data_IF_913159728831
#
_entry.id   IF_913159728831
#
_cell.length_a   1.000
_cell.length_b   1.000
_cell.length_c   1.000
_cell.angle_alpha   90.00
_cell.angle_beta   90.00
_cell.angle_gamma   90.00
#
_symmetry.space_group_name_H-M   'P 1'
#
loop_
_entity.id
_entity.type
_entity.pdbx_description
1 polymer ?
#
# COMPACT_ATOMS: atom_id res chain seq x y z
N UNK A 1 -2.43 8.65 6.23
CA UNK A 1 -3.38 7.39 6.08
C UNK A 1 -4.37 7.00 6.45
N UNK A 2 -4.59 7.62 7.87
CA UNK A 2 -5.60 7.04 8.42
C UNK A 2 -6.89 8.09 8.37
N UNK A 3 -6.95 9.25 7.63
CA UNK A 3 -7.85 10.09 7.60
C UNK A 3 -8.63 9.90 5.90
N UNK A 4 -7.86 9.43 5.43
CA UNK A 4 -8.49 9.00 3.91
C UNK A 4 -9.18 7.45 3.89
N UNK A 5 -8.46 6.61 5.40
CA UNK A 5 -9.13 5.39 5.35
C UNK A 5 -10.88 5.49 6.10
N UNK A 6 -10.97 6.86 6.91
CA UNK A 6 -12.17 7.16 7.60
C UNK A 6 -13.00 7.82 6.44
N UNK A 7 -12.51 8.70 5.43
CA UNK A 7 -13.09 9.09 4.59
C UNK A 7 -13.80 7.97 3.72
N UNK A 8 -13.12 7.18 2.82
CA UNK A 8 -13.16 6.09 2.24
C UNK A 8 -14.86 5.34 2.79
N UNK A 9 -14.32 5.01 4.28
CA UNK A 9 -15.31 4.38 5.09
C UNK A 9 -16.56 5.09 5.09
N UNK A 10 -16.19 6.12 5.32
CA UNK A 10 -17.93 7.51 5.00
C UNK A 10 -18.76 7.43 4.20
N UNK A 11 -17.80 7.81 2.98
CA UNK A 11 -18.16 7.93 1.56
C UNK A 11 -19.23 6.71 1.31
N UNK A 12 -18.58 5.07 1.60
CA UNK A 12 -19.10 3.79 1.46
C UNK A 12 -20.22 3.78 2.27
N UNK A 13 -20.61 4.32 3.32
CA UNK A 13 -22.09 4.49 3.99
C UNK A 13 -22.80 5.58 3.73
N UNK A 14 -22.19 6.55 2.90
CA UNK A 14 -23.18 7.33 2.61
C UNK A 14 -23.76 6.71 1.65
N UNK A 15 -23.17 5.61 0.73
CA UNK A 15 -23.62 5.44 -0.74
C UNK A 15 -24.66 4.34 -0.13
N UNK A 16 -23.90 3.75 1.10
CA UNK A 16 -24.89 2.21 1.42
C UNK A 16 -26.71 2.87 1.87
N UNK A 17 -26.49 4.49 2.19
CA UNK A 17 -27.34 4.96 3.22
C UNK A 17 -28.66 5.35 2.23
N UNK A 18 -27.69 6.12 1.00
CA UNK A 18 -28.79 6.51 -0.13
C UNK A 18 -29.22 5.43 -1.07
N UNK A 19 -28.90 4.00 -0.85
CA UNK A 19 -29.10 3.37 -1.80
C UNK A 19 -30.35 2.39 -1.09
N UNK A 20 -30.55 2.40 0.29
CA UNK A 20 -31.46 2.04 1.03
C UNK A 20 -32.54 2.97 1.22
N UNK A 21 -32.14 4.64 1.05
CA UNK A 21 -33.19 5.51 1.09
C UNK A 21 -34.14 5.17 -0.11
N UNK A 22 -33.04 5.54 -1.59
CA UNK A 22 -33.76 5.23 -3.02
C UNK A 22 -34.50 4.08 -2.81
N UNK A 23 -33.77 2.70 -2.46
CA UNK A 23 -35.12 2.03 -2.57
C UNK A 23 -36.22 1.91 -2.01
N UNK A 24 -36.51 2.31 -1.02
CA UNK A 24 -38.09 3.03 0.15
C UNK A 24 -38.53 3.73 -0.54
N UNK A 25 -37.74 4.65 -1.60
CA UNK A 25 -38.17 5.54 -2.19
C UNK A 25 -39.21 4.79 -3.43
N UNK A 26 -38.62 4.50 -3.96
CA UNK A 26 -39.51 3.30 -5.05
C UNK A 26 -40.18 2.47 -4.97
N UNK A 27 -40.39 2.17 -3.78
CA UNK A 27 -41.52 1.00 -3.29
C UNK A 27 -42.74 1.89 -2.69
N UNK A 28 -41.94 2.87 -2.73
CA UNK A 28 -43.34 3.82 -2.31
C UNK A 28 -44.19 4.93 -2.70
N UNK A 29 -43.62 5.41 -4.27
CA UNK A 29 -43.88 6.06 -5.14
C UNK A 29 -43.28 5.87 -6.69
N UNK A 30 -44.22 6.13 -7.71
CA UNK A 30 -44.13 6.45 -9.13
C UNK A 30 -43.86 7.96 -9.16
N UNK A 31 -42.12 8.08 -9.07
CA UNK A 31 -41.82 9.43 -9.49
C UNK A 31 -40.18 9.44 -9.39
N UNK A 32 -39.65 10.57 -9.49
CA UNK A 32 -38.20 11.16 -9.81
C UNK A 32 -37.75 10.92 -7.92
N UNK A 33 -36.46 10.72 -8.19
CA UNK A 33 -36.29 10.42 -6.77
C UNK A 33 -35.72 11.71 -6.30
N UNK A 34 -36.14 12.02 -4.86
CA UNK A 34 -35.54 13.29 -3.88
C UNK A 34 -34.34 13.93 -4.28
N UNK A 35 -34.26 15.12 -4.53
CA UNK A 35 -32.57 15.66 -5.03
C UNK A 35 -31.91 15.56 -3.51
N UNK A 36 -32.13 15.58 -2.25
CA UNK A 36 -31.72 14.91 -1.22
C UNK A 36 -30.79 13.87 -1.17
N UNK A 37 -31.94 12.42 -1.60
CA UNK A 37 -31.03 10.91 -1.66
C UNK A 37 -29.88 11.18 -3.06
N UNK A 38 -30.22 12.01 -4.23
CA UNK A 38 -29.17 12.41 -4.95
C UNK A 38 -28.06 13.30 -4.60
N UNK A 39 -28.39 14.08 -4.28
CA UNK A 39 -26.91 14.93 -3.43
C UNK A 39 -26.41 13.84 -2.58
N UNK A 40 -27.01 13.44 -1.54
CA UNK A 40 -26.06 12.36 -0.59
C UNK A 40 -25.44 11.62 -1.76
N UNK A 41 -26.20 10.60 -2.56
CA UNK A 41 -25.10 9.67 -3.37
C UNK A 41 -24.26 9.82 -4.14
N UNK A 42 -24.11 11.64 -4.68
CA UNK A 42 -23.21 12.14 -5.36
C UNK A 42 -22.02 12.24 -4.47
N UNK A 43 -21.90 12.97 -3.46
CA UNK A 43 -21.16 13.15 -2.24
C UNK A 43 -20.24 12.40 -1.72
N UNK A 44 -21.33 10.95 -1.49
CA UNK A 44 -20.50 10.00 -0.91
C UNK A 44 -19.64 9.69 -2.24
N UNK A 45 -20.26 9.30 -3.56
CA UNK A 45 -19.23 8.63 -4.34
C UNK A 45 -18.24 9.40 -4.81
N UNK A 46 -18.10 10.76 -5.03
CA UNK A 46 -16.94 12.06 -4.87
C UNK A 46 -16.14 11.82 -3.60
N UNK A 47 -16.12 11.34 -2.45
CA UNK A 47 -15.90 11.55 -0.97
C UNK A 47 -14.61 10.06 -1.46
N UNK A 48 -15.83 9.08 -1.30
CA UNK A 48 -15.22 7.77 -1.40
C UNK A 48 -14.35 7.24 -2.63
N UNK A 49 -14.38 7.78 -3.86
CA UNK A 49 -13.82 8.02 -4.94
C UNK A 49 -12.46 8.21 -4.69
N UNK A 50 -12.18 9.70 -4.11
CA UNK A 50 -11.05 10.55 -4.01
C UNK A 50 -10.74 10.03 -2.68
N UNK A 51 -10.97 9.51 -1.89
CA UNK A 51 -10.54 8.72 -0.90
C UNK A 51 -9.54 7.69 -0.99
N UNK A 52 -9.91 7.00 -2.26
CA UNK A 52 -9.83 5.36 -2.39
C UNK A 52 -8.39 5.54 -3.50
N UNK A 53 -8.58 6.98 -4.00
CA UNK A 53 -6.99 7.47 -5.20
C UNK A 53 -5.87 7.84 -4.07
N UNK A 54 -6.75 8.58 -3.40
CA UNK A 54 -5.45 8.81 -2.14
C UNK A 54 -4.78 7.81 -1.25
N UNK A 55 -5.50 7.11 -0.82
CA UNK A 55 -4.71 5.50 0.09
C UNK A 55 -4.26 4.92 -1.11
N UNK A 56 -4.30 4.70 -2.37
CA UNK A 56 -3.26 3.83 -3.13
C UNK A 56 -2.58 4.67 -4.08
N UNK A 57 -2.37 5.87 -4.14
CA UNK A 57 -1.59 6.73 -4.91
C UNK A 57 -0.24 7.00 -3.49
N UNK A 58 -0.53 7.19 -2.77
CA UNK A 58 0.75 7.79 -1.66
C UNK A 58 2.11 7.04 -1.61
N UNK A 59 3.12 7.86 -2.62
CA UNK A 59 4.73 7.27 -2.96
C UNK A 59 4.64 8.37 -1.77
N UNK A 60 5.75 7.58 -0.95
CA UNK A 60 6.30 8.54 -0.17
C UNK A 60 7.74 8.48 -0.47
N UNK A 61 8.28 9.45 -0.52
CA UNK A 61 9.76 9.45 -1.57
C UNK A 61 10.82 9.92 -0.03
N UNK A 62 11.73 9.15 -0.10
CA UNK A 62 12.70 9.73 1.05
C UNK A 62 13.37 10.70 0.97
N UNK A 63 14.13 11.61 1.61
CA UNK A 63 14.73 12.49 2.00
C UNK A 63 15.86 13.26 1.20
N UNK A 64 16.09 12.39 0.27
CA UNK A 64 16.28 12.39 -0.92
C UNK A 64 16.18 12.79 -2.43
N UNK A 65 14.62 12.66 -2.29
CA UNK A 65 13.38 13.23 -3.21
C UNK A 65 13.82 11.90 -4.82
N UNK A 66 14.25 10.89 -3.99
CA UNK A 66 14.85 10.03 -5.49
C UNK A 66 14.20 8.73 -5.25
N UNK A 67 14.53 8.37 -3.69
CA UNK A 67 14.18 7.11 -3.02
C UNK A 67 12.77 7.22 -2.95
N UNK A 68 12.14 5.52 -2.56
CA UNK A 68 10.81 5.58 -2.30
C UNK A 68 11.06 4.99 -0.59
N UNK A 69 10.62 5.53 0.38
CA UNK A 69 10.82 5.29 1.56
C UNK A 69 9.85 3.95 1.80
N UNK A 70 8.76 3.66 1.42
CA UNK A 70 7.81 2.92 1.55
C UNK A 70 7.32 2.07 -0.32
N UNK A 71 7.49 0.79 -0.03
CA UNK A 71 7.10 -0.17 -1.01
C UNK A 71 7.05 -1.20 -0.26
N UNK A 72 5.58 -1.60 -0.14
CA UNK A 72 4.78 -2.36 0.41
C UNK A 72 5.52 -3.87 -0.37
N UNK A 73 5.48 -4.64 1.16
CA UNK A 73 6.13 -6.19 1.01
C UNK A 73 5.68 -6.77 -0.16
N UNK A 74 4.77 -6.78 -0.96
CA UNK A 74 3.70 -7.95 -1.54
C UNK A 74 3.65 -7.34 -3.11
N UNK A 75 4.84 -7.60 -3.81
CA UNK A 75 4.84 -7.31 -5.69
C UNK A 75 3.32 -7.79 -6.26
N UNK A 76 2.42 -7.29 -6.49
CA UNK A 76 1.29 -7.54 -7.25
C UNK A 76 -0.07 -7.36 -7.04
N UNK A 77 -0.10 -6.63 -5.46
CA UNK A 77 -1.67 -5.70 -5.46
C UNK A 77 -1.47 -4.40 -5.61
N UNK A 78 -2.23 -3.82 -6.13
CA UNK A 78 -2.49 -2.48 -6.53
C UNK A 78 -2.38 -1.44 -5.70
N UNK A 79 -2.58 -1.87 -4.27
CA UNK A 79 -1.86 -1.16 -3.24
C UNK A 79 -0.79 -0.80 -2.93
N UNK A 80 0.35 -1.27 -4.05
CA UNK A 80 1.88 -1.37 -3.99
C UNK A 80 2.09 0.35 -4.38
N UNK A 81 1.20 1.34 -4.60
CA UNK A 81 1.35 2.80 -5.08
C UNK A 81 1.97 2.44 -6.25
N UNK A 82 2.22 3.44 -7.48
CA UNK A 82 2.61 3.24 -8.21
C UNK A 82 4.29 3.36 -8.72
N UNK A 83 4.40 2.02 -9.37
CA UNK A 83 6.20 1.52 -9.36
C UNK A 83 6.70 2.05 -10.72
N UNK A 84 7.60 2.06 -10.52
CA UNK A 84 8.37 3.28 -11.53
C UNK A 84 8.57 2.00 -12.51
N UNK A 85 8.35 2.25 -14.00
CA UNK A 85 8.22 1.20 -14.67
C UNK A 85 9.75 1.05 -15.15
N UNK A 86 10.46 2.06 -15.04
CA UNK A 86 11.88 2.22 -15.49
C UNK A 86 12.44 1.22 -14.32
N UNK A 87 13.18 0.00 -14.90
CA UNK A 87 14.11 -0.63 -14.18
C UNK A 87 15.18 0.40 -13.19
N UNK A 88 15.92 1.14 -14.17
CA UNK A 88 17.37 2.19 -13.15
C UNK A 88 16.12 2.80 -12.37
N UNK A 89 15.44 3.09 -11.90
CA UNK A 89 14.89 4.19 -11.24
C UNK A 89 14.42 3.10 -10.19
N UNK A 90 13.63 1.99 -10.30
CA UNK A 90 13.41 0.74 -9.48
C UNK A 90 14.44 0.83 -8.73
N UNK A 91 15.58 0.17 -9.06
CA UNK A 91 17.12 -0.52 -8.51
C UNK A 91 17.63 0.74 -8.12
N UNK A 92 17.37 2.32 -8.16
CA UNK A 92 17.91 3.30 -7.34
C UNK A 92 16.78 3.23 -6.10
N UNK A 93 15.53 3.30 -5.96
CA UNK A 93 14.92 3.09 -4.81
C UNK A 93 14.72 1.53 -4.30
N UNK A 94 15.04 0.61 -4.29
CA UNK A 94 15.99 -0.36 -3.82
C UNK A 94 16.86 -0.43 -3.44
N UNK A 95 17.60 -0.70 -2.39
CA UNK A 95 18.85 0.25 -1.27
C UNK A 95 19.67 -1.19 -1.61
N UNK A 96 19.90 -1.98 -2.79
CA UNK A 96 20.75 -2.98 -3.47
C UNK A 96 21.92 -2.22 -2.91
N UNK A 97 22.89 -2.31 -2.71
CA UNK A 97 24.21 -2.56 -2.40
C UNK A 97 24.81 -3.61 -3.53
N UNK A 98 26.06 -3.56 -3.83
CA UNK A 98 26.68 -4.03 -4.56
C UNK A 98 27.16 -4.86 -3.37
N UNK A 99 27.47 -5.00 -1.83
CA UNK A 99 27.36 -6.19 -0.98
C UNK A 99 26.23 -7.09 -1.15
N UNK A 100 25.11 -6.71 -1.24
CA UNK A 100 23.81 -7.75 -1.42
C UNK A 100 23.61 -8.19 -2.91
N UNK A 101 24.35 -7.81 -3.87
CA UNK A 101 24.45 -8.55 -5.15
C UNK A 101 25.79 -9.39 -4.93
N UNK A 102 26.84 -8.94 -4.43
CA UNK A 102 27.90 -10.34 -4.49
C UNK A 102 27.60 -11.19 -3.27
N UNK A 103 26.39 -11.25 -2.55
CA UNK A 103 26.39 -12.49 -1.53
C UNK A 103 25.68 -13.32 -2.20
N UNK A 104 26.39 -14.59 -2.77
CA UNK A 104 25.47 -15.59 -3.77
C UNK A 104 24.97 -16.52 -2.58
N UNK A 105 24.04 -16.80 -2.46
CA UNK A 105 23.85 -17.99 -1.16
C UNK A 105 24.00 -19.36 -2.10
N UNK A 106 23.52 -19.51 -3.15
CA UNK A 106 23.99 -20.73 -3.46
C UNK A 106 25.74 -20.72 -3.88
N UNK A 107 26.74 -19.77 -3.53
CA UNK A 107 27.83 -20.60 -3.55
C UNK A 107 28.57 -19.98 -2.12
N UNK A 108 28.24 -19.53 -1.04
CA UNK A 108 28.04 -19.41 0.59
C UNK A 108 29.58 -20.93 0.52
N UNK A 109 30.80 -20.25 0.93
CA UNK A 109 31.70 -21.07 1.29
C UNK A 109 31.93 -20.81 3.17
N UNK A 110 31.79 -21.98 3.45
CA UNK A 110 32.21 -22.06 5.28
C UNK A 110 33.15 -21.42 5.82
N UNK A 111 33.95 -21.86 4.75
CA UNK A 111 35.78 -21.56 5.34
C UNK A 111 36.04 -20.43 5.62
N UNK A 112 35.68 -19.28 6.32
CA UNK A 112 36.40 -17.94 6.76
C UNK A 112 36.26 -17.79 8.10
N UNK A 113 37.44 -16.29 8.55
CA UNK A 113 37.35 -16.38 9.61
C UNK A 113 36.06 -16.04 11.04
N UNK A 114 35.21 -15.80 10.57
CA UNK A 114 33.54 -16.33 11.24
C UNK A 114 33.41 -17.38 11.82
N UNK A 115 33.94 -18.83 11.01
CA UNK A 115 33.80 -19.79 11.76
C UNK A 115 34.48 -20.01 13.24
N UNK A 116 35.96 -18.91 13.61
CA UNK A 116 36.56 -18.85 14.42
C UNK A 116 36.11 -18.04 15.58
N UNK A 117 35.59 -16.84 15.43
CA UNK A 117 35.15 -15.60 15.63
C UNK A 117 33.99 -16.17 16.57
N UNK A 118 33.17 -16.84 15.44
CA UNK A 118 31.23 -16.58 16.30
C UNK A 118 31.06 -18.04 16.49
N UNK A 119 32.26 -19.12 16.46
CA UNK A 119 31.37 -20.28 17.12
C UNK A 119 31.09 -20.21 18.69
N UNK A 120 29.87 -20.43 19.09
CA UNK A 120 29.67 -20.64 20.46
C UNK A 120 29.61 -21.97 20.80
N UNK A 121 30.70 -22.65 20.34
CA UNK A 121 30.43 -24.16 20.92
C UNK A 121 32.13 -23.66 21.80
N UNK A 122 31.74 -23.39 23.53
CA UNK A 122 32.37 -23.43 24.28
C UNK A 122 32.28 -25.18 24.70
N UNK A 123 33.76 -25.44 23.73
CA UNK A 123 34.50 -26.85 24.22
C UNK A 123 35.52 -26.29 24.29
N UNK A 124 36.32 -25.78 24.77
CA UNK A 124 37.86 -26.13 25.15
C UNK A 124 38.45 -27.28 25.49
N UNK A 125 38.61 -28.27 24.75
CA UNK A 125 39.36 -29.26 25.12
C UNK A 125 40.04 -29.47 25.38
N UNK A 126 40.30 -29.24 26.99
CA UNK A 126 42.16 -29.75 27.88
C UNK A 126 41.79 -30.92 28.28
#
# INVERSE_FOLDING_TARGET
MVLYKALWIGGVLALLHSLLSAAQVQTAQEGSLPLDIVVECLIGALSSSFAFVKLNTSVIYDDDGISVAKSSPNPGRITDGWKNIDATKAIASSKITVESINNRVNFSHFNHRAKYLYREDGNVDN
#
